data_IF_787981307738
#
_entry.id   IF_787981307738
#
_cell.length_a   1.000
_cell.length_b   1.000
_cell.length_c   1.000
_cell.angle_alpha   90.00
_cell.angle_beta   90.00
_cell.angle_gamma   90.00
#
_symmetry.space_group_name_H-M   'P 1'
#
loop_
_entity.id
_entity.type
_entity.pdbx_description
1 polymer ?
#
# COMPACT_ATOMS: atom_id res chain seq x y z
N UNK A 1 7.15 3.73 11.70
CA UNK A 1 8.12 2.79 11.55
C UNK A 1 8.98 2.26 10.66
N UNK A 2 8.09 2.28 9.70
CA UNK A 2 9.01 1.59 8.05
C UNK A 2 8.61 2.88 7.34
N UNK A 3 8.04 3.64 7.58
CA UNK A 3 8.03 4.89 6.31
C UNK A 3 9.13 5.91 7.38
N UNK A 4 9.79 6.18 8.19
CA UNK A 4 10.84 6.63 9.22
C UNK A 4 12.12 6.31 8.77
N UNK A 5 12.05 4.72 8.41
CA UNK A 5 13.03 4.38 8.16
C UNK A 5 13.34 4.38 6.74
N UNK A 6 12.75 4.00 5.83
CA UNK A 6 12.36 4.16 4.54
C UNK A 6 12.91 5.72 3.79
N UNK A 7 11.92 6.96 4.81
CA UNK A 7 12.74 8.53 4.41
C UNK A 7 13.95 8.43 5.10
N UNK A 8 14.25 7.85 6.30
CA UNK A 8 15.92 8.07 6.31
C UNK A 8 16.61 7.21 5.28
N UNK A 9 16.58 6.28 4.51
CA UNK A 9 17.06 5.49 3.45
C UNK A 9 17.08 6.41 2.12
N UNK A 10 16.12 7.29 1.82
CA UNK A 10 15.79 7.85 1.19
C UNK A 10 16.57 9.46 1.07
N UNK A 11 16.51 9.47 2.31
CA UNK A 11 17.37 10.74 2.81
C UNK A 11 18.57 11.07 2.77
N UNK A 12 19.56 9.37 2.81
CA UNK A 12 20.81 9.45 2.78
C UNK A 12 21.01 8.95 1.33
N UNK A 13 20.02 9.06 0.05
CA UNK A 13 20.60 9.04 -1.52
C UNK A 13 20.98 7.32 -1.53
N UNK A 14 20.98 6.77 -0.65
CA UNK A 14 21.73 5.56 -0.97
C UNK A 14 20.74 4.30 -2.07
N UNK A 15 19.09 4.89 -1.95
CA UNK A 15 18.44 3.76 -2.91
C UNK A 15 17.13 4.54 -3.61
N UNK A 16 17.09 4.86 -4.70
CA UNK A 16 15.80 5.59 -5.24
C UNK A 16 14.63 4.84 -4.53
N UNK A 17 13.51 5.99 -4.11
CA UNK A 17 12.36 5.62 -4.08
C UNK A 17 11.66 4.81 -4.26
N UNK A 18 11.58 4.58 -5.42
CA UNK A 18 10.69 3.72 -6.17
C UNK A 18 11.50 1.93 -5.54
N UNK A 19 12.75 2.10 -5.46
CA UNK A 19 13.42 0.46 -5.28
C UNK A 19 12.77 0.45 -4.09
N UNK A 20 12.98 1.11 -2.65
CA UNK A 20 12.63 1.05 -1.28
C UNK A 20 11.11 0.63 -1.06
N UNK A 21 10.39 1.55 -2.02
CA UNK A 21 9.11 0.81 -1.70
C UNK A 21 8.13 -0.21 -2.49
N UNK A 22 8.99 -0.77 -3.76
CA UNK A 22 9.03 -1.87 -4.53
C UNK A 22 9.53 -3.10 -3.61
N UNK A 23 10.91 -2.73 -2.67
CA UNK A 23 11.69 -4.21 -1.97
C UNK A 23 10.24 -4.31 -1.21
N UNK A 24 10.27 -3.13 0.01
CA UNK A 24 8.87 -3.30 0.95
C UNK A 24 7.92 -3.61 0.86
N UNK A 25 7.16 -3.12 -0.61
CA UNK A 25 6.03 -3.93 -0.84
C UNK A 25 6.34 -4.96 -1.34
N UNK A 26 7.20 -6.23 -1.81
CA UNK A 26 7.91 -7.10 -2.19
C UNK A 26 8.14 -8.37 -0.77
N UNK A 27 8.48 -7.85 0.23
CA UNK A 27 8.75 -8.29 1.54
C UNK A 27 7.53 -8.45 2.09
N UNK A 28 6.64 -7.20 2.27
CA UNK A 28 5.29 -7.66 2.69
C UNK A 28 4.60 -8.37 2.20
N UNK A 29 4.29 -8.93 0.68
CA UNK A 29 3.41 -9.33 -0.17
C UNK A 29 3.34 -10.80 0.27
N UNK A 30 5.25 -10.99 -0.35
CA UNK A 30 6.06 -12.73 -0.17
C UNK A 30 5.82 -12.97 0.89
N UNK A 31 6.57 -12.23 2.11
CA UNK A 31 5.98 -12.38 3.58
C UNK A 31 4.92 -13.07 4.13
N UNK A 32 4.10 -12.22 3.62
CA UNK A 32 2.58 -12.59 3.78
C UNK A 32 2.14 -14.19 3.62
N UNK A 33 2.57 -13.89 1.67
CA UNK A 33 1.92 -14.75 1.08
C UNK A 33 3.01 -16.55 1.76
N UNK A 34 4.03 -16.38 2.43
CA UNK A 34 4.84 -17.65 2.41
C UNK A 34 3.82 -18.09 4.42
N UNK A 35 3.49 -16.72 5.21
CA UNK A 35 3.43 -17.43 6.41
C UNK A 35 1.50 -17.87 6.05
N UNK A 36 1.11 -17.24 5.29
CA UNK A 36 -0.41 -17.74 4.38
C UNK A 36 -0.13 -19.58 4.41
N UNK A 37 0.35 -19.92 3.34
CA UNK A 37 1.42 -21.05 2.90
C UNK A 37 1.68 -21.94 4.23
N UNK A 38 2.13 -21.27 5.12
CA UNK A 38 2.86 -21.64 6.53
C UNK A 38 1.44 -22.57 7.68
N UNK A 39 0.70 -21.49 7.22
CA UNK A 39 -0.60 -21.80 7.72
C UNK A 39 -1.30 -23.07 7.26
N UNK A 40 -1.85 -23.25 5.33
CA UNK A 40 -1.99 -23.99 5.34
C UNK A 40 -0.80 -25.61 5.52
N UNK A 41 0.21 -25.74 5.80
CA UNK A 41 0.83 -26.76 5.49
C UNK A 41 0.97 -27.41 7.66
N UNK A 42 0.70 -26.25 8.22
CA UNK A 42 1.10 -26.35 9.65
C UNK A 42 -0.48 -27.71 10.09
N UNK A 43 -1.49 -27.85 9.45
CA UNK A 43 -2.26 -29.33 9.96
C UNK A 43 -2.66 -29.03 11.09
N UNK A 44 -3.00 -29.85 12.24
CA UNK A 44 -3.39 -29.52 13.20
C UNK A 44 -2.69 -29.48 14.66
N UNK A 45 -1.29 -28.66 14.49
CA UNK A 45 -0.62 -27.96 15.21
C UNK A 45 -1.58 -26.86 15.26
N UNK A 46 -1.51 -26.42 16.44
CA UNK A 46 -2.49 -25.01 16.74
C UNK A 46 -1.52 -24.51 16.88
N UNK A 47 -0.24 -24.50 17.58
CA UNK A 47 0.48 -23.62 18.53
C UNK A 47 1.53 -23.11 17.43
N UNK A 48 1.97 -24.39 16.03
CA UNK A 48 2.56 -23.48 14.78
C UNK A 48 2.07 -22.81 14.11
N UNK A 49 -0.21 -23.27 13.75
CA UNK A 49 -0.54 -22.43 12.88
C UNK A 49 -0.66 -20.89 13.28
N UNK A 50 -0.59 -20.57 14.30
CA UNK A 50 -1.27 -19.56 15.33
C UNK A 50 -0.09 -18.87 15.08
N UNK A 51 1.23 -18.93 15.49
CA UNK A 51 2.58 -18.27 14.88
C UNK A 51 2.48 -18.20 13.61
N UNK A 52 2.38 -18.87 12.83
CA UNK A 52 2.57 -18.76 10.87
C UNK A 52 1.14 -17.42 10.60
N UNK A 53 -0.01 -17.37 11.17
CA UNK A 53 -1.05 -16.79 11.24
C UNK A 53 -0.74 -15.11 11.99
N UNK A 54 -0.76 -15.09 13.07
CA UNK A 54 -0.01 -13.97 13.40
C UNK A 54 1.43 -13.52 12.96
N UNK A 55 2.24 -14.10 12.05
CA UNK A 55 3.31 -13.44 11.55
C UNK A 55 2.98 -13.14 10.33
N UNK A 56 2.22 -13.55 9.89
CA UNK A 56 1.63 -13.03 8.54
C UNK A 56 1.02 -12.00 8.18
N UNK A 57 0.21 -11.86 9.13
CA UNK A 57 -0.69 -10.15 9.52
C UNK A 57 0.30 -9.24 10.42
N UNK A 58 0.95 -9.78 10.81
CA UNK A 58 2.52 -8.54 10.99
C UNK A 58 3.40 -8.12 9.93
N UNK A 59 3.49 -8.63 9.68
CA UNK A 59 4.68 -8.57 8.15
C UNK A 59 3.53 -7.61 6.82
N UNK A 60 2.04 -7.97 6.75
CA UNK A 60 1.08 -7.28 5.86
C UNK A 60 0.69 -6.46 6.51
N UNK A 61 0.56 -5.88 7.47
CA UNK A 61 0.10 -4.74 8.60
C UNK A 61 1.83 -3.97 7.97
N UNK A 62 2.68 -3.86 8.39
CA UNK A 62 4.11 -3.25 8.39
C UNK A 62 4.48 -2.59 7.11
N UNK A 63 3.90 -3.00 6.09
CA UNK A 63 4.12 -2.42 4.31
C UNK A 63 2.39 -1.10 4.01
N UNK A 64 1.50 -1.97 4.56
CA UNK A 64 0.07 -1.04 4.71
C UNK A 64 0.43 0.29 4.78
N UNK A 65 1.06 0.52 5.77
CA UNK A 65 1.24 1.90 5.93
C UNK A 65 1.80 3.30 5.02
N UNK A 66 3.05 2.42 4.24
CA UNK A 66 3.78 3.16 3.25
C UNK A 66 3.15 3.22 1.83
N UNK A 67 2.27 2.07 1.80
CA UNK A 67 1.50 2.34 0.25
C UNK A 67 0.63 3.49 0.14
N UNK A 68 -0.24 4.09 1.44
CA UNK A 68 -1.25 5.21 1.62
C UNK A 68 -0.11 6.31 0.81
N UNK A 69 0.84 6.26 1.55
CA UNK A 69 1.78 7.78 1.28
C UNK A 69 2.33 7.88 0.19
N UNK A 70 2.58 6.35 -0.25
CA UNK A 70 2.80 6.43 -1.98
C UNK A 70 1.76 6.92 -2.94
N UNK A 71 0.85 6.67 -2.74
CA UNK A 71 -0.53 7.80 -3.66
C UNK A 71 -0.91 9.05 -3.62
N UNK A 72 -0.05 9.66 -2.12
CA UNK A 72 0.16 10.92 -1.76
C UNK A 72 1.12 11.67 -2.08
N UNK A 73 2.38 10.67 -2.78
CA UNK A 73 3.57 11.34 -3.63
C UNK A 73 3.44 11.39 -4.63
N UNK A 74 3.02 10.82 -5.36
CA UNK A 74 2.54 10.33 -6.75
C UNK A 74 1.78 11.69 -7.64
N UNK A 75 0.71 12.11 -6.63
CA UNK A 75 -0.05 12.92 -7.63
C UNK A 75 -0.66 13.79 -6.12
N UNK A 76 -0.25 14.50 -5.47
CA UNK A 76 -0.77 15.08 -4.29
C UNK A 76 -2.12 16.07 -4.98
N UNK A 77 -2.35 16.73 -6.22
CA UNK A 77 -3.58 17.32 -6.21
C UNK A 77 -4.60 16.52 -6.78
N UNK A 78 -4.37 15.23 -6.84
CA UNK A 78 -5.58 14.08 -7.63
C UNK A 78 -5.72 13.27 -6.39
N UNK A 79 -4.84 13.38 -4.84
CA UNK A 79 -4.80 12.59 -4.51
C UNK A 79 -5.73 12.37 -3.08
N UNK A 80 -6.89 13.52 -3.02
CA UNK A 80 -8.53 12.96 -2.73
C UNK A 80 -9.17 12.06 -3.12
N UNK A 81 -9.31 12.41 -4.30
CA UNK A 81 -10.05 11.52 -5.39
C UNK A 81 -9.70 9.63 -5.45
N UNK A 82 -8.05 10.01 -6.08
CA UNK A 82 -7.47 8.38 -5.75
C UNK A 82 -7.66 7.98 -4.88
N UNK A 83 -7.48 8.28 -3.25
CA UNK A 83 -7.82 7.87 -2.36
C UNK A 83 -8.80 7.43 -1.76
N UNK A 84 -9.97 8.32 -2.31
CA UNK A 84 -11.46 7.77 -2.55
C UNK A 84 -11.69 6.95 -3.12
N UNK A 85 -11.02 6.54 -4.59
CA UNK A 85 -11.55 5.72 -5.19
C UNK A 85 -10.81 4.30 -4.94
N UNK A 86 -9.46 4.01 -3.81
CA UNK A 86 -9.34 3.39 -3.17
C UNK A 86 -10.24 2.93 -2.11
N UNK A 87 -10.21 3.90 -1.06
CA UNK A 87 -10.90 3.43 -0.35
C UNK A 87 -12.43 2.48 -0.51
N UNK A 88 -13.04 3.05 -1.58
CA UNK A 88 -14.34 2.84 -2.27
C UNK A 88 -14.03 0.98 -2.49
N UNK A 89 -13.09 0.58 -3.40
CA UNK A 89 -12.49 -0.49 -3.61
C UNK A 89 -12.40 -1.39 -2.53
N UNK A 90 -11.74 -1.10 -1.38
CA UNK A 90 -11.10 -1.54 -0.54
C UNK A 90 -12.66 -2.34 0.50
N UNK A 91 -13.65 -1.50 0.54
CA UNK A 91 -14.70 -1.34 1.29
C UNK A 91 -15.40 -2.23 0.20
N UNK A 92 -15.47 -2.19 -0.77
CA UNK A 92 -16.75 -3.28 -1.14
C UNK A 92 -15.82 -4.68 -1.28
N UNK A 93 -14.79 -4.69 -1.35
CA UNK A 93 -13.73 -6.22 -1.54
C UNK A 93 -14.11 -6.44 0.12
N UNK A 94 -14.08 -5.36 1.04
CA UNK A 94 -14.40 -5.90 2.29
C UNK A 94 -15.32 -6.22 2.75
N UNK A 95 -16.59 -6.04 2.00
CA UNK A 95 -18.10 -6.67 1.82
C UNK A 95 -18.60 -7.84 1.24
N UNK A 96 -17.36 -8.32 0.33
CA UNK A 96 -17.29 -9.30 -0.80
C UNK A 96 -17.04 -10.79 -0.27
N UNK A 97 -15.77 -10.24 0.57
CA UNK A 97 -15.03 -11.33 1.43
C UNK A 97 -15.73 -12.15 2.07
N UNK A 98 -16.41 -11.82 3.28
CA UNK A 98 -17.35 -12.32 4.23
C UNK A 98 -18.57 -13.16 3.43
N UNK A 99 -19.13 -12.94 2.46
CA UNK A 99 -19.88 -13.45 1.10
C UNK A 99 -18.81 -14.87 0.60
N UNK A 100 -17.98 -14.61 0.27
CA UNK A 100 -17.16 -15.71 -0.43
C UNK A 100 -16.78 -16.52 0.38
N UNK A 101 -16.35 -16.12 1.72
CA UNK A 101 -16.13 -16.68 3.01
C UNK A 101 -17.18 -18.30 3.50
N UNK A 102 -18.33 -16.83 3.79
CA UNK A 102 -19.31 -18.32 4.31
C UNK A 102 -19.70 -19.17 2.82
N UNK A 103 -19.79 -19.04 1.91
CA UNK A 103 -20.08 -20.07 0.60
C UNK A 103 -19.29 -21.06 0.27
N UNK A 104 -18.14 -20.95 0.75
CA UNK A 104 -16.43 -21.67 0.84
C UNK A 104 -17.11 -22.80 2.34
N UNK A 105 -17.62 -21.89 3.30
CA UNK A 105 -17.36 -23.06 4.63
C UNK A 105 -18.97 -23.65 4.39
N UNK A 106 -19.89 -23.62 3.66
CA UNK A 106 -21.29 -23.86 3.94
C UNK A 106 -21.80 -25.22 4.37
N UNK A 107 -22.05 -25.34 5.53
CA UNK A 107 -22.61 -26.69 6.59
C UNK A 107 -21.05 -27.38 6.68
N UNK A 108 -19.72 -26.89 6.75
CA UNK A 108 -18.64 -28.26 6.88
C UNK A 108 -17.67 -27.52 7.33
N UNK A 109 -17.09 -26.72 8.24
CA UNK A 109 -16.01 -26.05 8.86
C UNK A 109 -15.29 -26.73 9.05
N UNK A 110 -14.36 -27.42 8.85
CA UNK A 110 -13.59 -28.13 8.53
C UNK A 110 -11.85 -27.69 8.14
N UNK A 111 -10.72 -28.10 8.69
CA UNK A 111 -9.44 -27.48 8.46
C UNK A 111 -9.15 -27.62 6.90
N UNK A 112 -9.66 -28.62 5.90
CA UNK A 112 -9.95 -28.39 4.55
C UNK A 112 -10.42 -27.23 3.86
N UNK A 113 -11.53 -26.90 4.07
CA UNK A 113 -11.97 -25.90 3.50
C UNK A 113 -11.54 -24.34 3.96
N UNK A 114 -11.29 -24.15 4.95
CA UNK A 114 -9.79 -22.72 5.66
C UNK A 114 -8.74 -23.02 4.78
N UNK A 115 -7.88 -24.16 4.08
CA UNK A 115 -7.10 -24.14 3.86
C UNK A 115 -7.01 -23.48 2.32
N UNK A 116 -8.46 -24.11 1.98
CA UNK A 116 -8.37 -23.78 0.38
C UNK A 116 -9.32 -22.05 0.97
N UNK A 117 -9.79 -21.57 1.58
CA UNK A 117 -9.92 -19.71 1.46
C UNK A 117 -8.59 -19.31 2.25
N UNK A 118 -7.75 -20.07 3.10
CA UNK A 118 -6.20 -19.16 2.68
C UNK A 118 -5.07 -19.63 1.51
N UNK A 119 -5.45 -20.78 0.40
CA UNK A 119 -4.84 -20.93 -0.19
C UNK A 119 -5.42 -19.40 -1.64
N UNK A 120 -6.66 -19.80 -1.87
CA UNK A 120 -7.15 -18.60 -2.48
C UNK A 120 -6.73 -17.42 -2.56
N UNK A 121 -6.58 -16.83 -0.99
CA UNK A 121 -6.15 -15.39 -1.08
C UNK A 121 -4.65 -15.38 -0.82
N UNK A 122 -3.99 -16.43 -0.82
CA UNK A 122 -2.41 -16.63 -1.31
C UNK A 122 -1.76 -16.38 -2.68
N UNK A 123 -2.98 -17.43 -3.12
CA UNK A 123 -2.68 -16.79 -4.71
C UNK A 123 -3.26 -15.54 -5.31
N UNK A 124 -4.30 -14.73 -4.63
CA UNK A 124 -5.02 -13.59 -5.14
C UNK A 124 -3.54 -12.31 -4.37
N UNK A 125 -3.34 -12.73 -3.23
CA UNK A 125 -1.74 -11.89 -2.84
C UNK A 125 -0.51 -11.74 -3.26
N UNK A 126 -0.31 -12.96 -3.80
CA UNK A 126 0.73 -13.47 -4.72
C UNK A 126 0.77 -12.61 -6.18
N UNK A 127 -0.72 -12.88 -7.18
CA UNK A 127 -0.38 -12.23 -8.08
C UNK A 127 -0.30 -10.90 -7.61
N UNK A 128 -1.27 -10.33 -7.00
CA UNK A 128 -1.20 -8.82 -6.70
C UNK A 128 0.52 -8.34 -6.64
N UNK A 129 1.11 -8.83 -5.53
CA UNK A 129 2.58 -8.45 -5.37
C UNK A 129 3.12 -8.84 -6.63
N UNK A 130 2.90 -9.71 -7.87
CA UNK A 130 3.81 -9.67 -8.86
C UNK A 130 3.17 -8.84 -9.98
N UNK A 131 2.45 -8.02 -9.72
CA UNK A 131 1.26 -7.25 -10.67
C UNK A 131 2.59 -5.74 -10.54
N UNK A 132 2.45 -5.74 -9.20
CA UNK A 132 2.73 -4.47 -8.31
C UNK A 132 4.49 -4.19 -8.38
N UNK A 133 5.30 -5.17 -8.50
CA UNK A 133 6.59 -5.09 -8.88
C UNK A 133 6.96 -4.86 -10.47
N UNK A 134 6.10 -5.70 -11.19
CA UNK A 134 6.56 -5.37 -12.68
C UNK A 134 5.99 -3.62 -13.23
N UNK A 135 4.84 -3.54 -12.43
CA UNK A 135 3.96 -2.61 -13.26
C UNK A 135 4.10 -0.77 -12.09
N UNK A 136 4.63 -1.34 -11.16
CA UNK A 136 4.20 -0.12 -9.91
C UNK A 136 5.61 0.65 -10.56
N UNK A 137 5.47 2.43 -10.63
CA UNK A 137 6.12 3.15 -10.26
C UNK A 137 5.93 4.23 -9.37
N UNK A 138 6.97 4.90 -8.77
CA UNK A 138 6.75 5.37 -7.48
C UNK A 138 7.70 6.96 -7.86
N UNK A 139 8.32 7.46 -9.12
CA UNK A 139 8.54 8.75 -9.32
C UNK A 139 6.82 9.41 -9.54
N UNK A 140 7.30 11.34 -9.65
CA UNK A 140 6.29 11.64 -9.54
C UNK A 140 5.67 11.86 -11.02
N UNK A 141 5.13 11.72 -11.32
CA UNK A 141 4.06 11.32 -12.91
C UNK A 141 4.69 12.76 -13.62
N UNK A 142 4.77 13.11 -14.48
CA UNK A 142 4.84 13.87 -15.50
C UNK A 142 3.68 15.23 -15.80
N UNK A 143 2.59 14.40 -15.52
CA UNK A 143 0.50 15.32 -15.67
C UNK A 143 0.57 15.75 -14.77
N UNK A 144 1.26 15.31 -13.13
CA UNK A 144 1.37 16.14 -12.03
C UNK A 144 1.53 17.51 -11.99
N UNK A 145 2.29 18.34 -12.48
CA UNK A 145 2.92 19.42 -13.14
C UNK A 145 1.78 20.37 -13.28
N UNK A 146 0.28 20.87 -12.62
CA UNK A 146 -0.16 22.01 -13.80
C UNK A 146 0.94 23.16 -13.68
N UNK A 147 0.78 23.88 -14.79
CA UNK A 147 1.16 24.77 -15.25
C UNK A 147 0.03 25.81 -14.01
N UNK A 148 0.77 26.64 -13.08
CA UNK A 148 -0.95 27.51 -12.36
C UNK A 148 -1.69 27.78 -13.24
N UNK A 149 -2.77 27.21 -13.12
CA UNK A 149 -4.05 27.41 -13.45
C UNK A 149 -4.04 29.17 -13.37
N UNK A 150 -4.25 30.10 -14.24
CA UNK A 150 -4.09 31.34 -13.92
C UNK A 150 -5.21 32.04 -12.99
N UNK A 151 -6.39 31.15 -12.44
CA UNK A 151 -7.57 32.02 -11.58
C UNK A 151 -6.89 31.97 -10.59
N UNK A 152 -6.09 30.80 -9.87
CA UNK A 152 -5.20 30.76 -8.47
C UNK A 152 -4.62 32.65 -8.52
N UNK A 153 -4.16 32.87 -9.52
CA UNK A 153 -3.20 34.20 -9.18
C UNK A 153 -4.11 35.10 -8.98
N UNK A 154 -5.64 35.04 -9.70
CA UNK A 154 -6.35 36.37 -9.22
C UNK A 154 -6.91 36.80 -7.85
N UNK A 155 -6.72 35.71 -7.02
CA UNK A 155 -6.74 35.70 -5.65
C UNK A 155 -5.66 35.54 -4.26
N UNK A 156 -4.92 35.76 -5.03
CA UNK A 156 -3.58 36.05 -4.32
C UNK A 156 -3.66 37.47 -4.05
N UNK A 157 -3.24 37.91 -2.74
CA UNK A 157 -3.56 39.63 -1.94
C UNK A 157 -2.28 39.87 -2.92
N UNK A 158 -1.81 40.78 -3.61
CA UNK A 158 -1.04 40.71 -4.40
C UNK A 158 0.15 41.65 -2.99
N UNK A 159 -0.02 41.47 -1.45
CA UNK A 159 1.16 41.85 -0.63
C UNK A 159 2.09 40.20 -0.53
N UNK A 160 1.38 39.22 -0.57
CA UNK A 160 1.96 37.95 -0.70
C UNK A 160 3.25 37.82 -1.86
N UNK A 161 3.14 38.00 -2.82
CA UNK A 161 3.69 37.99 -4.00
C UNK A 161 5.00 38.92 -3.87
N UNK A 162 4.87 39.77 -3.31
CA UNK A 162 5.94 41.04 -2.80
C UNK A 162 6.71 40.51 -1.53
N UNK A 163 5.85 39.93 -0.76
CA UNK A 163 6.70 39.15 0.14
C UNK A 163 7.94 38.22 -0.07
N UNK A 164 7.30 37.51 -1.17
CA UNK A 164 8.50 35.80 -1.70
C UNK A 164 9.50 36.70 -2.45
N UNK A 165 9.56 38.21 -2.95
CA UNK A 165 10.32 38.88 -4.15
C UNK A 165 11.29 39.38 -3.00
N UNK A 166 11.52 39.83 -1.84
CA UNK A 166 12.04 40.79 -0.75
C UNK A 166 12.62 39.42 -0.17
N UNK A 167 11.82 38.34 0.22
CA UNK A 167 13.34 36.91 0.50
C UNK A 167 14.00 36.55 -0.16
N UNK A 168 13.82 35.99 -1.31
CA UNK A 168 14.31 36.26 -2.30
C UNK A 168 15.96 37.17 -3.12
N UNK A 169 15.80 38.18 -2.53
CA UNK A 169 16.82 39.10 -2.75
C UNK A 169 17.39 39.27 -1.48
N UNK A 170 17.48 38.58 -0.62
CA UNK A 170 18.38 38.33 0.32
C UNK A 170 19.73 37.56 0.69
N UNK A 171 19.34 36.48 0.14
CA UNK A 171 19.94 35.19 -0.47
C UNK A 171 20.33 35.06 -2.11
#
# INVERSE_FOLDING_TARGET
MVAYVADSLIRREIFSMNFVRKFCNSVSGFGTVLGLIGVCLSGCDVSLNKFFFIFAIAIGGFAYNGQNLTLLDMSPEYAGTLLGITNTIANLTGFLTPLVVGALTDGRNTLHQWRIAFSITASLLAFASFVFIFFSTSNKQDWADQEPSSDVISHVPKEAADQRKKYNSIH
#
